data_IF_689627613547
#
_entry.id   IF_689627613547
#
_cell.length_a   1.000
_cell.length_b   1.000
_cell.length_c   1.000
_cell.angle_alpha   90.00
_cell.angle_beta   90.00
_cell.angle_gamma   90.00
#
_symmetry.space_group_name_H-M   'P 1'
#
loop_
_entity.id
_entity.type
_entity.pdbx_description
1 polymer ?
#
# COMPACT_ATOMS: atom_id res chain seq x y z
N UNK A 1 -17.83 -7.46 3.43
CA UNK A 1 -16.56 -8.18 4.52
C UNK A 1 -17.35 -7.90 5.32
N UNK A 2 -17.72 -9.23 5.88
CA UNK A 2 -18.11 -9.57 7.35
C UNK A 2 -16.82 -9.16 8.79
N UNK A 3 -16.98 -8.51 9.17
CA UNK A 3 -15.66 -8.14 10.06
C UNK A 3 -16.31 -8.33 11.62
N UNK A 4 -17.31 -9.41 11.60
CA UNK A 4 -17.49 -10.00 12.97
C UNK A 4 -16.46 -11.23 13.41
N UNK A 5 -15.71 -11.29 12.65
CA UNK A 5 -15.01 -13.07 12.38
C UNK A 5 -13.51 -12.76 12.37
N UNK A 6 -12.98 -11.32 12.83
CA UNK A 6 -11.88 -11.33 13.10
C UNK A 6 -11.11 -12.44 14.17
N UNK A 7 -9.68 -12.40 13.64
CA UNK A 7 -8.72 -12.87 15.20
C UNK A 7 -7.74 -12.51 15.02
N UNK A 8 -6.61 -12.50 16.05
CA UNK A 8 -5.17 -12.53 15.98
C UNK A 8 -4.50 -13.42 16.16
N UNK A 9 -3.96 -13.63 15.37
CA UNK A 9 -2.97 -15.16 15.33
C UNK A 9 -1.82 -14.43 16.13
N UNK A 10 -0.55 -15.38 16.81
CA UNK A 10 0.74 -15.16 17.80
C UNK A 10 1.17 -14.09 16.94
N UNK A 11 1.68 -13.43 17.94
CA UNK A 11 2.58 -12.10 17.59
C UNK A 11 3.99 -12.65 16.93
N UNK A 12 4.63 -12.12 15.83
CA UNK A 12 5.60 -12.31 15.44
C UNK A 12 7.05 -11.42 15.84
N UNK A 13 8.04 -11.19 16.20
CA UNK A 13 8.54 -10.21 16.65
C UNK A 13 10.37 -10.18 16.07
N UNK A 14 10.89 -9.60 15.66
CA UNK A 14 12.44 -9.26 14.92
C UNK A 14 12.35 -8.15 15.06
N UNK A 15 13.88 -7.77 15.83
CA UNK A 15 14.63 -6.79 16.18
C UNK A 15 13.26 -5.58 16.52
N UNK A 16 13.12 -4.13 16.38
CA UNK A 16 12.17 -3.21 16.09
C UNK A 16 11.01 -3.41 16.10
N UNK A 17 10.50 -4.53 15.49
CA UNK A 17 9.54 -4.29 14.76
C UNK A 17 8.36 -5.55 14.99
N UNK A 18 7.35 -4.99 15.47
CA UNK A 18 5.94 -6.73 15.69
C UNK A 18 5.20 -6.70 14.41
N UNK A 19 4.75 -8.25 13.91
CA UNK A 19 3.93 -8.47 13.10
C UNK A 19 2.79 -9.04 13.84
N UNK A 20 1.66 -8.81 14.15
CA UNK A 20 0.17 -9.51 14.11
C UNK A 20 -0.36 -10.05 13.19
N UNK A 21 -0.70 -11.38 12.73
CA UNK A 21 -1.31 -11.44 11.42
C UNK A 21 -2.57 -11.47 11.62
N UNK A 22 -4.04 -10.90 11.36
CA UNK A 22 -5.22 -11.07 11.36
C UNK A 22 -5.76 -11.99 10.63
N UNK A 23 -6.61 -12.94 11.01
CA UNK A 23 -7.04 -14.03 10.10
C UNK A 23 -8.66 -13.87 10.19
N UNK A 24 -9.20 -14.37 9.42
CA UNK A 24 -10.65 -14.90 8.94
C UNK A 24 -11.05 -16.13 9.33
N UNK A 25 -12.11 -16.34 9.48
CA UNK A 25 -12.88 -17.91 8.71
C UNK A 25 -13.58 -17.53 7.92
N UNK A 26 -13.73 -16.79 7.49
CA UNK A 26 -14.59 -16.24 6.51
C UNK A 26 -13.59 -15.82 5.07
N UNK A 27 -13.95 -17.02 3.96
CA UNK A 27 -13.24 -16.79 2.75
C UNK A 27 -14.18 -16.31 1.77
N UNK A 28 -14.16 -14.52 1.65
CA UNK A 28 -15.39 -14.03 0.09
C UNK A 28 -14.27 -13.80 -0.79
N UNK A 29 -14.88 -14.84 -1.89
CA UNK A 29 -14.73 -14.86 -3.03
C UNK A 29 -14.63 -13.24 -3.45
N UNK A 30 -13.44 -12.86 -4.03
CA UNK A 30 -13.01 -11.90 -4.72
C UNK A 30 -12.16 -11.74 -5.74
N UNK A 31 -12.93 -12.11 -6.80
CA UNK A 31 -12.26 -12.56 -8.05
C UNK A 31 -12.19 -10.75 -8.90
N UNK A 32 -10.70 -10.22 -8.33
CA UNK A 32 -10.02 -8.95 -9.00
C UNK A 32 -8.61 -9.39 -9.34
N UNK A 33 -8.47 -8.82 -10.58
CA UNK A 33 -6.76 -8.79 -11.37
C UNK A 33 -6.30 -8.02 -10.30
N UNK A 34 -5.24 -8.33 -9.78
CA UNK A 34 -4.06 -7.26 -9.51
C UNK A 34 -3.18 -6.92 -10.36
N UNK A 35 -2.59 -5.79 -10.16
CA UNK A 35 -1.86 -4.89 -11.35
C UNK A 35 -0.41 -5.63 -11.69
N UNK A 36 0.02 -6.53 -10.18
CA UNK A 36 1.10 -7.30 -11.26
C UNK A 36 0.86 -7.98 -12.36
N UNK A 37 0.21 -8.69 -12.22
CA UNK A 37 -0.58 -9.88 -12.88
C UNK A 37 -1.08 -9.50 -13.99
N UNK A 38 -1.31 -7.96 -14.01
CA UNK A 38 -2.24 -7.33 -15.31
C UNK A 38 -1.20 -7.26 -16.40
N UNK A 39 -0.62 -6.19 -15.36
CA UNK A 39 0.71 -5.57 -16.71
C UNK A 39 1.30 -6.86 -17.10
N UNK A 40 1.70 -8.03 -16.04
CA UNK A 40 2.70 -8.86 -16.90
C UNK A 40 1.99 -9.65 -17.87
N UNK A 41 0.65 -10.37 -18.22
CA UNK A 41 0.18 -10.79 -18.70
C UNK A 41 -0.18 -9.58 -20.22
N UNK A 42 -0.19 -8.46 -20.08
CA UNK A 42 -0.59 -7.89 -21.18
C UNK A 42 -2.04 -7.07 -21.33
N UNK A 43 -2.73 -7.30 -20.19
CA UNK A 43 -3.98 -7.80 -19.66
C UNK A 43 -4.12 -5.62 -19.64
N UNK A 44 -3.31 -5.32 -18.61
CA UNK A 44 -3.36 -3.79 -18.53
C UNK A 44 -2.00 -3.21 -19.13
N UNK A 45 -2.62 -1.99 -19.49
CA UNK A 45 -1.89 -0.87 -20.22
C UNK A 45 -1.38 0.29 -19.00
N UNK A 46 -0.75 0.98 -18.70
CA UNK A 46 -0.59 2.30 -18.04
C UNK A 46 0.50 3.11 -19.50
N UNK A 47 -0.10 4.43 -19.76
CA UNK A 47 0.77 5.69 -20.62
C UNK A 47 0.30 7.05 -20.05
N UNK A 48 1.78 7.64 -20.17
CA UNK A 48 1.03 9.14 -20.30
C UNK A 48 -0.18 9.50 -20.23
N UNK A 49 -0.71 10.52 -19.89
CA UNK A 49 -1.58 11.11 -20.64
C UNK A 49 -1.10 12.50 -21.74
N UNK A 50 -1.94 12.43 -22.51
CA UNK A 50 -1.72 13.69 -23.72
C UNK A 50 -1.23 15.00 -23.78
N UNK A 51 -1.85 15.10 -21.79
CA UNK A 51 -1.73 16.41 -21.18
C UNK A 51 -0.21 17.01 -20.39
N UNK A 52 -0.12 17.81 -19.87
CA UNK A 52 0.85 18.01 -18.89
C UNK A 52 1.06 17.88 -17.74
N UNK A 53 -0.34 17.04 -17.45
CA UNK A 53 -0.60 17.28 -16.09
C UNK A 53 0.09 15.44 -15.28
N UNK A 54 1.30 15.93 -14.59
CA UNK A 54 2.28 14.52 -14.47
C UNK A 54 1.34 13.85 -12.71
N UNK A 55 0.11 14.43 -12.69
CA UNK A 55 -0.79 14.09 -11.07
C UNK A 55 -1.68 13.02 -12.33
N UNK A 56 -1.62 12.73 -13.22
CA UNK A 56 -2.65 11.93 -14.15
C UNK A 56 -2.07 10.84 -14.97
N UNK A 57 -2.23 9.84 -15.02
CA UNK A 57 -1.79 8.89 -16.06
C UNK A 57 -3.29 7.49 -16.83
N UNK A 58 -3.10 7.41 -18.14
CA UNK A 58 -3.91 7.23 -18.58
C UNK A 58 -3.81 5.12 -17.99
N UNK A 59 -4.88 4.85 -17.44
CA UNK A 59 -4.73 3.29 -17.29
C UNK A 59 -6.36 2.68 -18.40
N UNK A 60 -5.34 1.73 -18.83
CA UNK A 60 -6.17 0.51 -19.70
C UNK A 60 -6.58 -0.97 -18.82
N UNK A 61 -7.79 -1.58 -18.47
CA UNK A 61 -7.52 -2.63 -18.20
C UNK A 61 -8.78 -3.68 -19.15
N UNK A 62 -8.05 -3.89 -20.32
CA UNK A 62 -8.48 -4.75 -21.28
C UNK A 62 -8.84 -6.36 -20.78
N UNK A 63 -8.57 -6.40 -19.31
CA UNK A 63 -9.28 -8.01 -18.79
C UNK A 63 -10.74 -8.00 -18.92
N UNK A 64 -11.45 -9.41 -18.71
CA UNK A 64 -12.67 -8.97 -18.46
C UNK A 64 -12.82 -9.44 -16.88
N UNK A 65 -12.03 -8.58 -15.80
CA UNK A 65 -11.81 -9.12 -14.79
C UNK A 65 -11.57 -7.70 -14.23
N UNK A 66 -12.56 -7.04 -13.04
CA UNK A 66 -11.72 -6.04 -12.45
C UNK A 66 -10.36 -5.49 -11.66
N UNK A 67 -10.17 -4.80 -12.14
CA UNK A 67 -8.12 -4.26 -11.67
C UNK A 67 -8.41 -3.59 -10.33
N UNK A 68 -8.14 -4.07 -9.53
CA UNK A 68 -7.21 -3.73 -8.00
C UNK A 68 -6.14 -2.63 -8.30
N UNK A 69 -5.55 -1.12 -8.04
CA UNK A 69 -4.98 -0.43 -7.86
C UNK A 69 -4.59 -0.16 -5.76
N UNK A 70 -3.84 -0.47 -5.35
CA UNK A 70 -3.31 -0.20 -4.30
C UNK A 70 -2.86 1.73 -3.70
N UNK A 71 -3.25 2.44 -2.61
CA UNK A 71 -2.63 3.52 -2.75
C UNK A 71 -1.23 3.45 -2.37
N UNK A 72 -0.55 4.22 -3.43
CA UNK A 72 0.43 4.00 -2.94
C UNK A 72 1.54 2.80 -3.52
N UNK A 73 1.02 2.26 -4.57
CA UNK A 73 1.53 1.05 -5.38
C UNK A 73 2.09 1.65 -6.51
N UNK A 74 3.67 0.99 -6.80
CA UNK A 74 4.68 2.14 -7.59
C UNK A 74 4.73 1.31 -8.86
N UNK A 75 4.49 2.27 -10.16
CA UNK A 75 4.50 1.93 -11.41
C UNK A 75 5.62 2.61 -11.95
N UNK A 76 7.13 2.26 -12.60
CA UNK A 76 8.34 2.39 -12.37
C UNK A 76 8.06 2.34 -14.08
N UNK A 77 8.87 3.67 -14.60
CA UNK A 77 9.52 3.62 -16.12
C UNK A 77 8.95 5.20 -16.41
N UNK A 78 8.45 5.13 -17.83
CA UNK A 78 8.27 6.31 -18.45
C UNK A 78 9.15 7.72 -18.16
N UNK A 79 8.64 8.86 -17.89
CA UNK A 79 9.45 10.06 -17.77
C UNK A 79 9.80 10.29 -15.99
N UNK A 80 8.97 9.52 -15.30
CA UNK A 80 9.55 9.72 -13.81
C UNK A 80 8.27 8.16 -13.30
N UNK A 81 8.78 7.67 -12.01
CA UNK A 81 8.27 6.80 -11.40
C UNK A 81 7.07 7.27 -10.68
N UNK A 82 5.58 6.88 -10.58
CA UNK A 82 4.77 6.91 -10.20
C UNK A 82 4.10 6.31 -9.13
N UNK A 83 3.29 6.78 -8.22
CA UNK A 83 2.69 5.70 -7.51
C UNK A 83 1.10 6.19 -7.38
N UNK A 84 0.13 5.31 -7.78
CA UNK A 84 -0.98 5.18 -7.42
C UNK A 84 -1.93 5.94 -5.90
N UNK A 85 -2.30 7.09 -6.32
CA UNK A 85 -2.80 7.81 -5.31
C UNK A 85 -4.23 7.69 -4.19
N UNK A 86 -4.37 7.03 -4.61
CA UNK A 86 -5.42 6.43 -3.93
C UNK A 86 -5.76 5.00 -4.50
N UNK A 87 -5.86 4.02 -3.56
CA UNK A 87 -6.67 2.72 -3.91
C UNK A 87 -7.71 2.28 -4.81
N UNK A 88 -7.90 1.69 -5.91
CA UNK A 88 -8.63 1.74 -6.59
C UNK A 88 -9.61 0.82 -7.57
N UNK A 89 -10.96 0.16 -7.51
CA UNK A 89 -11.35 -0.84 -8.53
C UNK A 89 -11.32 -0.47 -9.70
N UNK A 90 -10.83 -0.66 -11.15
CA UNK A 90 -10.83 -0.21 -12.04
C UNK A 90 -12.19 -1.43 -13.16
N UNK A 91 -13.04 -1.03 -13.63
CA UNK A 91 -14.18 -2.06 -14.23
C UNK A 91 -13.72 -3.14 -15.42
N UNK A 92 -13.97 -3.74 -15.43
CA UNK A 92 -13.07 -4.85 -16.62
C UNK A 92 -14.07 -3.93 -18.20
N UNK A 93 -12.54 -4.47 -19.08
CA UNK A 93 -12.53 -3.64 -20.45
C UNK A 93 -13.31 -1.96 -20.37
N UNK A 94 -12.48 -1.25 -19.35
CA UNK A 94 -12.49 -0.33 -19.42
C UNK A 94 -10.74 0.96 -19.37
N UNK A 95 -11.33 1.96 -20.11
CA UNK A 95 -10.09 3.06 -20.26
C UNK A 95 -10.55 4.18 -19.27
N UNK A 96 -9.59 4.98 -18.36
CA UNK A 96 -9.82 6.02 -17.78
C UNK A 96 -8.76 6.81 -17.02
N UNK A 97 -8.40 7.85 -17.08
CA UNK A 97 -7.18 8.38 -16.26
C UNK A 97 -7.40 8.87 -15.01
N UNK A 98 -6.45 8.18 -14.58
CA UNK A 98 -6.04 7.62 -12.77
C UNK A 98 -5.74 8.68 -11.97
N UNK A 99 -5.77 8.89 -10.72
CA UNK A 99 -4.66 10.45 -9.83
C UNK A 99 -3.71 8.96 -9.91
N UNK A 100 -2.46 10.23 -9.98
CA UNK A 100 -0.99 9.05 -9.23
C UNK A 100 -0.10 9.99 -8.93
N UNK A 101 1.10 10.19 -7.87
CA UNK A 101 1.90 11.19 -7.34
C UNK A 101 3.09 10.82 -8.07
N UNK A 102 3.94 11.70 -8.74
CA UNK A 102 5.39 11.65 -8.76
C UNK A 102 6.50 10.73 -7.64
N UNK A 103 6.87 9.99 -7.44
CA UNK A 103 7.66 9.02 -6.67
C UNK A 103 9.39 9.02 -7.13
N UNK A 104 9.54 9.72 -8.03
CA UNK A 104 10.91 10.17 -8.23
C UNK A 104 10.80 11.60 -8.77
N UNK A 105 11.75 12.64 -8.38
CA UNK A 105 11.89 14.08 -8.68
C UNK A 105 13.03 14.47 -9.54
N UNK A 106 14.18 13.95 -9.74
CA UNK A 106 15.67 14.14 -10.41
C UNK A 106 15.16 13.38 -11.89
N UNK A 107 14.10 12.97 -12.53
CA UNK A 107 14.27 12.56 -14.09
C UNK A 107 13.26 13.25 -14.61
N UNK A 108 13.26 13.29 -15.66
CA UNK A 108 12.46 14.00 -16.69
C UNK A 108 12.90 13.37 -18.21
N UNK A 109 13.33 12.47 -18.04
CA UNK A 109 13.61 11.83 -19.39
C UNK A 109 12.73 10.34 -19.68
N UNK A 110 12.72 9.72 -20.53
CA UNK A 110 11.88 8.75 -20.79
C UNK A 110 12.53 7.72 -20.96
N UNK A 111 11.99 6.55 -20.10
CA UNK A 111 13.23 5.58 -19.79
C UNK A 111 12.69 3.88 -20.41
N UNK A 112 10.90 4.20 -20.69
CA UNK A 112 10.72 2.55 -20.94
C UNK A 112 8.57 2.79 -20.83
N UNK A 113 7.91 2.31 -21.16
CA UNK A 113 7.14 2.71 -20.60
C UNK A 113 6.99 1.85 -18.95
N UNK A 114 5.57 1.87 -18.63
CA UNK A 114 5.18 1.52 -17.03
C UNK A 114 5.27 0.45 -16.94
N UNK A 115 5.91 0.32 -15.96
CA UNK A 115 6.14 -1.53 -15.41
C UNK A 115 5.97 -1.57 -14.05
N UNK A 116 5.78 -2.57 -13.54
CA UNK A 116 5.65 -2.83 -12.02
C UNK A 116 6.52 -2.63 -10.99
N UNK A 117 6.95 -2.44 -10.26
CA UNK A 117 8.00 -1.84 -9.82
C UNK A 117 8.16 -2.62 -8.71
N UNK A 118 7.56 -3.86 -7.83
CA UNK A 118 7.44 -4.84 -7.00
C UNK A 118 7.47 -3.81 -5.69
N UNK A 119 7.17 -2.28 -5.36
CA UNK A 119 7.12 -1.23 -4.39
C UNK A 119 5.74 -0.68 -3.94
N UNK A 120 5.73 -0.59 -3.03
CA UNK A 120 4.81 0.38 -2.39
C UNK A 120 4.97 1.89 -1.68
N UNK A 121 4.77 3.21 -1.53
CA UNK A 121 4.98 4.16 -1.22
C UNK A 121 5.32 3.56 0.21
N UNK A 122 6.23 3.54 1.24
CA UNK A 122 6.69 3.26 2.45
C UNK A 122 5.75 4.10 3.76
N UNK A 123 5.17 3.32 4.46
CA UNK A 123 4.12 3.31 5.25
C UNK A 123 3.68 4.83 6.07
N UNK A 124 5.26 5.64 6.50
CA UNK A 124 5.21 6.83 6.88
C UNK A 124 4.56 7.77 5.75
N UNK A 125 4.91 7.57 4.48
CA UNK A 125 4.23 8.82 2.97
C UNK A 125 2.95 8.59 3.28
N UNK A 126 2.62 6.78 3.07
CA UNK A 126 1.50 6.75 3.11
C UNK A 126 -0.16 7.13 4.43
N UNK A 127 0.54 7.37 5.08
CA UNK A 127 0.56 8.03 6.49
C UNK A 127 -0.01 9.69 5.95
N UNK A 128 1.13 10.17 5.73
CA UNK A 128 1.14 11.94 5.96
C UNK A 128 -0.31 11.86 4.42
N UNK A 129 -0.24 11.15 3.15
CA UNK A 129 -0.63 11.51 2.59
C UNK A 129 -2.36 11.26 3.08
N UNK A 130 -2.22 10.36 4.11
CA UNK A 130 -4.19 10.26 4.27
C UNK A 130 -4.44 11.13 4.92
N UNK A 131 -3.56 11.90 6.28
CA UNK A 131 -3.39 13.05 7.02
C UNK A 131 -3.48 14.87 6.61
N UNK A 132 -3.33 14.59 5.23
CA UNK A 132 -2.62 15.73 4.58
C UNK A 132 -4.18 16.51 4.23
N UNK A 133 -4.65 17.70 4.92
CA UNK A 133 -5.89 18.31 4.32
C UNK A 133 -5.59 19.33 3.02
N UNK A 134 -4.38 20.06 3.17
CA UNK A 134 -4.54 21.51 2.89
C UNK A 134 -3.48 21.46 1.82
N UNK A 135 -2.46 20.54 1.23
CA UNK A 135 -1.51 20.72 0.24
C UNK A 135 -1.82 19.64 -0.92
N UNK A 136 -1.10 20.24 -2.36
CA UNK A 136 -0.83 19.16 -3.17
C UNK A 136 -0.09 17.50 -2.34
N UNK A 137 -1.26 16.67 -2.79
CA UNK A 137 -0.31 15.30 -2.40
C UNK A 137 0.69 15.31 -3.09
N UNK A 138 1.24 15.98 -4.10
CA UNK A 138 3.07 16.02 -4.83
C UNK A 138 3.72 16.15 -4.04
N UNK A 139 3.53 17.30 -3.27
CA UNK A 139 4.84 17.52 -2.24
C UNK A 139 5.02 17.32 -1.11
N UNK A 140 4.03 16.94 -0.85
CA UNK A 140 3.68 15.78 0.68
C UNK A 140 4.72 14.15 0.50
N UNK A 141 4.12 13.68 -1.04
CA UNK A 141 4.93 12.43 -1.34
C UNK A 141 6.64 12.77 -1.61
N UNK A 142 6.86 13.89 -2.16
CA UNK A 142 8.67 14.78 -2.44
C UNK A 142 8.97 14.69 -1.26
N UNK A 143 8.74 15.20 0.13
CA UNK A 143 8.88 15.50 0.60
C UNK A 143 9.58 14.74 2.09
N UNK A 144 8.18 13.44 1.30
CA UNK A 144 8.56 12.66 2.39
C UNK A 144 9.62 11.15 2.02
N UNK A 145 9.62 11.13 0.83
CA UNK A 145 10.84 9.94 -0.10
C UNK A 145 12.32 11.01 0.28
N UNK A 146 12.53 13.02 -0.21
CA UNK A 146 13.39 13.24 0.92
C UNK A 146 14.19 12.99 1.99
N UNK A 147 12.73 12.80 3.14
CA UNK A 147 13.54 12.55 4.44
C UNK A 147 13.53 11.02 4.53
N UNK A 148 12.70 9.95 3.92
CA UNK A 148 13.46 9.02 3.69
C UNK A 148 14.86 8.26 3.12
N UNK A 149 15.01 9.17 2.06
CA UNK A 149 16.04 9.29 1.43
C UNK A 149 17.72 9.34 2.80
N UNK A 150 17.16 10.47 3.54
CA UNK A 150 18.10 11.29 4.24
C UNK A 150 18.40 10.71 5.98
N UNK A 151 17.03 9.49 6.37
CA UNK A 151 16.85 8.56 7.22
C UNK A 151 17.91 7.40 6.80
N UNK A 152 17.60 7.32 6.08
CA UNK A 152 17.84 5.77 5.19
C UNK A 152 19.80 5.78 4.70
N UNK A 153 20.39 7.22 4.56
CA UNK A 153 21.49 7.42 3.75
C UNK A 153 21.49 6.76 2.59
N UNK A 154 20.20 7.03 1.65
CA UNK A 154 20.31 5.95 0.18
C UNK A 154 20.09 6.99 -0.69
N UNK A 155 20.67 8.84 -0.61
CA UNK A 155 21.00 9.46 -1.35
C UNK A 155 21.24 9.22 -3.14
N UNK A 156 19.69 9.53 -3.76
CA UNK A 156 20.07 8.87 -5.58
C UNK A 156 19.97 10.47 -6.34
N UNK A 157 20.35 10.45 -7.48
CA UNK A 157 20.28 11.25 -8.50
C UNK A 157 19.22 11.77 -8.65
N UNK A 158 18.38 10.56 -8.84
CA UNK A 158 16.73 10.63 -9.19
C UNK A 158 16.11 11.38 -8.49
N UNK A 159 16.41 10.64 -6.98
CA UNK A 159 15.30 11.04 -5.65
C UNK A 159 14.20 10.38 -5.81
N UNK A 160 14.47 8.55 -6.07
CA UNK A 160 13.59 8.09 -6.42
C UNK A 160 12.87 6.92 -5.50
N UNK A 161 12.09 6.89 -4.42
CA UNK A 161 11.54 5.89 -3.73
C UNK A 161 12.10 4.66 -3.88
N UNK A 162 11.77 4.02 -5.10
CA UNK A 162 12.66 2.67 -5.71
C UNK A 162 14.35 2.43 -4.83
N UNK A 163 14.77 3.59 -5.57
CA UNK A 163 16.11 3.59 -4.84
C UNK A 163 16.87 3.31 -3.06
N UNK A 164 15.65 3.94 -2.13
CA UNK A 164 16.04 3.40 -1.00
C UNK A 164 15.69 2.11 -0.54
N UNK A 165 14.27 1.42 -1.71
CA UNK A 165 14.30 0.12 -1.30
C UNK A 165 15.40 -1.08 -1.97
N UNK A 166 15.48 -0.49 -3.04
CA UNK A 166 17.24 -1.54 -3.42
C UNK A 166 18.47 -1.50 -2.91
N UNK A 167 18.65 -0.32 -2.03
CA UNK A 167 19.78 0.08 -1.48
C UNK A 167 19.39 -0.75 0.13
N UNK A 168 18.34 -1.17 0.61
CA UNK A 168 18.46 -1.20 2.08
C UNK A 168 17.41 -2.67 1.66
N UNK A 169 17.67 -3.73 0.66
CA UNK A 169 17.35 -4.63 0.36
C UNK A 169 17.41 -5.73 1.03
N UNK A 170 18.99 -5.95 1.35
CA UNK A 170 19.49 -7.14 1.97
C UNK A 170 19.01 -6.84 3.68
N UNK A 171 18.73 -5.74 4.19
CA UNK A 171 18.38 -5.76 5.43
C UNK A 171 16.40 -5.72 5.54
N UNK A 172 16.09 -5.37 4.86
CA UNK A 172 14.56 -5.48 4.21
C UNK A 172 14.32 -7.28 4.56
N UNK A 173 15.34 -7.77 3.41
CA UNK A 173 15.41 -9.56 3.21
C UNK A 173 15.75 -10.38 4.79
N UNK A 174 16.40 -9.64 5.41
CA UNK A 174 16.91 -9.80 6.65
C UNK A 174 15.66 -9.84 7.78
N UNK A 175 14.37 -9.03 8.19
CA UNK A 175 13.05 -8.66 8.98
C UNK A 175 12.57 -9.94 8.13
N UNK A 176 11.89 -9.82 6.84
CA UNK A 176 10.83 -11.07 5.99
C UNK A 176 10.65 -12.01 6.59
N UNK A 177 12.47 -12.58 6.80
CA UNK A 177 12.93 -14.03 7.47
C UNK A 177 11.95 -14.35 8.25
N UNK A 178 11.44 -13.55 9.32
CA UNK A 178 10.90 -13.26 10.61
C UNK A 178 9.84 -13.25 10.50
N UNK A 179 8.77 -13.23 9.85
CA UNK A 179 7.51 -12.97 9.24
C UNK A 179 6.57 -13.77 8.25
N UNK A 180 6.56 -14.85 8.98
CA UNK A 180 5.70 -15.81 8.06
C UNK A 180 3.99 -15.72 8.66
N UNK A 181 3.86 -16.17 7.35
CA UNK A 181 2.34 -15.74 6.92
C UNK A 181 1.36 -17.04 7.38
N UNK A 182 0.15 -16.67 7.82
CA UNK A 182 -0.54 -17.35 8.74
C UNK A 182 -1.46 -17.85 7.46
N UNK A 183 -2.57 -19.27 8.13
CA UNK A 183 -3.52 -19.89 6.91
C UNK A 183 -4.62 -18.61 7.18
N UNK A 184 -5.36 -18.45 6.29
CA UNK A 184 -6.33 -17.66 6.25
C UNK A 184 -5.83 -15.91 6.84
N UNK A 185 -4.99 -15.73 6.50
CA UNK A 185 -4.47 -14.35 6.53
C UNK A 185 -5.09 -13.43 6.16
N UNK A 186 -5.84 -12.67 6.47
CA UNK A 186 -6.65 -11.30 5.69
C UNK A 186 -5.95 -10.07 5.72
N UNK A 187 -5.04 -9.72 6.48
CA UNK A 187 -4.27 -8.81 7.17
C UNK A 187 -3.68 -9.08 8.07
N UNK A 188 -3.09 -7.81 8.36
CA UNK A 188 -1.66 -7.58 9.48
C UNK A 188 -1.97 -6.36 10.25
N UNK A 189 -1.37 -6.27 11.77
CA UNK A 189 -0.82 -5.61 12.72
C UNK A 189 0.50 -5.24 12.46
N UNK A 190 1.19 -3.98 12.37
CA UNK A 190 2.77 -3.80 11.99
C UNK A 190 2.83 -2.73 13.49
N UNK A 191 3.64 -3.02 13.88
CA UNK A 191 4.01 -2.33 14.97
C UNK A 191 5.64 -1.70 14.78
N UNK A 192 5.90 -0.60 14.36
CA UNK A 192 7.12 -0.35 14.31
C UNK A 192 7.67 1.18 15.22
N UNK A 193 8.51 0.88 15.94
CA UNK A 193 8.84 1.91 16.65
C UNK A 193 7.69 2.93 17.76
N UNK A 194 7.30 3.43 17.60
CA UNK A 194 5.86 4.28 17.78
C UNK A 194 4.67 4.16 17.11
N UNK A 195 4.79 3.91 16.12
CA UNK A 195 3.22 3.46 15.25
C UNK A 195 2.64 2.56 15.45
N UNK A 196 1.47 1.77 14.92
CA UNK A 196 0.90 0.75 14.92
C UNK A 196 0.55 1.10 13.04
N UNK A 197 0.32 0.13 12.34
CA UNK A 197 -0.06 0.22 10.77
C UNK A 197 -1.46 -1.15 11.03
N UNK A 198 -2.10 -1.04 10.02
CA UNK A 198 -3.28 -1.85 10.28
C UNK A 198 -3.43 -2.17 8.49
N UNK A 199 -3.61 -3.24 8.02
CA UNK A 199 -3.51 -3.19 6.84
C UNK A 199 -4.75 -4.81 7.12
N UNK A 200 -5.75 -4.44 5.75
CA UNK A 200 -6.82 -5.24 5.87
C UNK A 200 -7.27 -5.81 4.78
N UNK A 201 -7.26 -7.14 3.95
CA UNK A 201 -8.40 -7.40 2.94
C UNK A 201 -9.68 -7.89 2.82
N UNK A 202 -10.02 -8.37 1.35
CA UNK A 202 -11.31 -8.85 1.64
C UNK A 202 -11.55 -10.75 1.91
N UNK A 203 -10.38 -11.17 1.65
CA UNK A 203 -9.63 -12.72 1.81
C UNK A 203 -8.05 -12.95 1.27
N UNK A 204 -8.01 -13.88 2.05
CA UNK A 204 -6.68 -14.72 2.32
C UNK A 204 -5.62 -14.39 1.14
N UNK A 205 -6.10 -14.51 -0.24
CA UNK A 205 -5.43 -14.74 -1.43
C UNK A 205 -5.14 -13.43 -2.04
N UNK A 206 -6.47 -13.12 -2.04
CA UNK A 206 -5.83 -11.53 -2.29
C UNK A 206 -4.37 -10.49 -1.22
N UNK A 207 -4.60 -11.04 -0.09
CA UNK A 207 -4.40 -10.26 1.09
C UNK A 207 -2.52 -10.89 0.51
N UNK A 208 -2.24 -12.34 0.16
CA UNK A 208 -1.19 -12.95 0.15
C UNK A 208 -0.31 -12.37 -1.18
N UNK A 209 -0.87 -11.97 -2.06
CA UNK A 209 -0.26 -10.96 -3.18
C UNK A 209 0.90 -9.80 -2.75
N UNK A 210 -0.16 -9.58 -1.76
CA UNK A 210 0.46 -7.97 -1.38
C UNK A 210 1.18 -8.10 0.16
N UNK A 211 0.82 -9.17 0.79
CA UNK A 211 1.44 -9.07 1.72
C UNK A 211 2.80 -8.62 1.96
N UNK A 212 4.01 -9.40 1.25
CA UNK A 212 5.43 -9.16 1.16
C UNK A 212 6.04 -7.49 1.16
N UNK A 213 4.86 -6.86 -0.36
CA UNK A 213 5.32 -5.78 -0.34
C UNK A 213 4.54 -4.69 0.30
N UNK A 214 3.18 -4.99 1.12
CA UNK A 214 3.59 -4.05 2.24
C UNK A 214 4.05 -4.45 3.57
N UNK A 215 4.46 -5.40 4.24
CA UNK A 215 5.92 -5.96 5.25
C UNK A 215 7.02 -4.80 4.90
N UNK A 216 7.62 -4.62 3.44
CA UNK A 216 8.50 -4.08 3.05
C UNK A 216 8.46 -2.72 3.83
N UNK A 217 7.15 -2.33 3.14
CA UNK A 217 6.88 -0.69 3.39
C UNK A 217 6.72 -0.15 5.07
N UNK A 218 7.10 -1.09 5.57
CA UNK A 218 6.70 -0.55 7.17
C UNK A 218 7.91 -1.42 7.63
N UNK A 219 8.65 -1.96 7.07
CA UNK A 219 9.98 -2.40 7.64
C UNK A 219 11.47 -1.02 6.91
N UNK A 220 11.04 -0.61 5.57
CA UNK A 220 11.58 0.19 5.51
C UNK A 220 11.70 1.86 6.02
N UNK A 221 10.54 2.13 7.15
CA UNK A 221 10.56 2.83 7.98
C UNK A 221 10.81 2.54 9.60
N UNK A 222 11.40 1.59 9.93
CA UNK A 222 12.41 1.48 10.99
C UNK A 222 13.46 1.53 11.26
N UNK A 223 13.90 2.25 12.22
CA UNK A 223 15.06 2.71 12.84
C UNK A 223 15.89 2.23 13.89
N UNK A 224 16.51 2.32 14.72
CA UNK A 224 17.39 1.66 15.43
C UNK A 224 16.81 1.89 17.05
N UNK A 225 15.51 2.47 16.92
CA UNK A 225 14.73 2.81 18.08
C UNK A 225 13.90 1.78 18.68
N UNK A 226 13.47 1.63 19.89
CA UNK A 226 12.71 1.03 20.32
C UNK A 226 11.30 1.46 20.04
N UNK A 227 10.57 -0.38 19.92
CA UNK A 227 9.32 -0.35 19.42
C UNK A 227 8.23 0.10 21.03
N UNK A 228 6.97 0.36 20.89
CA UNK A 228 6.36 0.79 22.08
C UNK A 228 5.68 -0.60 22.10
N UNK A 229 5.17 -1.29 23.95
CA UNK A 229 4.96 -2.22 24.01
C UNK A 229 3.26 -2.34 23.90
N UNK A 230 2.69 -2.13 23.10
CA UNK A 230 1.46 -3.03 23.30
C UNK A 230 0.80 -4.16 23.71
N UNK A 231 -0.18 -4.48 24.87
CA UNK A 231 -0.71 -5.53 24.86
C UNK A 231 -1.67 -6.39 24.20
N UNK A 232 -1.56 -7.81 24.39
CA UNK A 232 -2.69 -8.09 23.21
C UNK A 232 -4.11 -8.10 23.69
N UNK A 233 -4.68 -7.62 25.12
CA UNK A 233 -5.70 -6.87 24.96
C UNK A 233 -5.92 -5.24 24.67
N UNK A 234 -5.13 -4.29 24.27
CA UNK A 234 -4.71 -3.47 23.26
C UNK A 234 -5.31 -3.52 21.70
N UNK A 235 -4.27 -5.04 21.27
CA UNK A 235 -4.48 -5.33 20.01
C UNK A 235 -6.08 -5.89 19.72
N UNK A 236 -6.47 -6.63 20.71
CA UNK A 236 -7.66 -7.10 20.42
C UNK A 236 -8.79 -6.00 20.27
N UNK A 237 -8.83 -4.96 21.29
CA UNK A 237 -9.58 -3.71 20.84
C UNK A 237 -9.35 -2.71 19.96
N UNK A 238 -7.85 -2.85 19.57
CA UNK A 238 -7.57 -1.98 17.92
C UNK A 238 -8.89 -2.99 16.91
N UNK A 239 -8.52 -4.37 16.82
CA UNK A 239 -9.59 -4.85 15.95
C UNK A 239 -10.77 -5.15 16.33
N UNK A 240 -11.46 -5.14 16.85
CA UNK A 240 -12.77 -4.83 17.76
C UNK A 240 -13.11 -3.62 17.49
N UNK A 241 -13.06 -2.35 17.52
CA UNK A 241 -12.97 -1.20 17.02
C UNK A 241 -13.44 -1.45 15.48
N UNK A 242 -12.84 -2.01 14.68
CA UNK A 242 -13.10 -2.02 13.42
C UNK A 242 -14.17 -2.59 12.97
N UNK A 243 -15.61 -1.18 13.25
CA UNK A 243 -16.74 -1.59 12.89
C UNK A 243 -17.45 -0.83 11.52
N UNK A 244 -18.60 -1.29 11.12
CA UNK A 244 -19.33 -0.57 10.49
C UNK A 244 -19.11 0.68 10.21
N UNK A 245 -19.07 1.65 11.35
CA UNK A 245 -19.58 2.86 11.70
C UNK A 245 -18.11 3.50 11.32
N UNK A 246 -16.89 2.77 11.74
CA UNK A 246 -15.84 3.26 11.67
C UNK A 246 -15.21 3.86 9.63
N UNK A 247 -16.18 3.65 9.25
CA UNK A 247 -15.78 3.39 7.81
C UNK A 247 -16.11 4.98 6.94
N UNK A 248 -15.74 5.35 7.23
CA UNK A 248 -15.77 6.71 6.48
C UNK A 248 -15.79 6.20 4.75
N UNK A 249 -17.16 6.39 4.10
CA UNK A 249 -17.41 6.07 2.54
C UNK A 249 -16.87 7.63 1.95
N UNK A 250 -15.95 7.62 1.44
CA UNK A 250 -15.64 8.42 0.34
C UNK A 250 -16.07 7.94 -1.38
N UNK A 251 -16.57 9.35 -2.19
CA UNK A 251 -17.00 8.73 -3.29
C UNK A 251 -15.63 8.07 -4.19
N UNK A 252 -15.18 6.60 -4.01
CA UNK A 252 -15.13 6.32 -4.94
C UNK A 252 -14.79 6.80 -6.43
N UNK A 253 -13.76 6.64 -6.96
CA UNK A 253 -13.51 7.04 -8.35
C UNK A 253 -13.99 6.40 -9.49
N UNK A 254 -14.64 5.35 -9.15
CA UNK A 254 -15.01 3.75 -9.55
C UNK A 254 -16.02 3.09 -8.75
N UNK A 255 -16.23 1.72 -9.00
CA UNK A 255 -17.21 0.66 -8.62
C UNK A 255 -16.87 0.25 -7.15
N UNK A 256 -15.63 0.80 -6.67
CA UNK A 256 -15.48 0.46 -4.79
C UNK A 256 -16.75 1.13 -4.13
N UNK A 257 -16.67 0.86 -2.72
CA UNK A 257 -16.33 1.63 -1.85
C UNK A 257 -15.46 1.60 -0.58
N UNK A 258 -14.46 2.81 -0.69
CA UNK A 258 -13.49 2.62 0.39
C UNK A 258 -14.06 3.03 1.71
N UNK A 259 -13.39 2.52 2.68
CA UNK A 259 -13.39 2.64 3.80
C UNK A 259 -12.06 3.17 4.91
N UNK A 260 -11.75 4.07 5.49
CA UNK A 260 -11.10 4.90 6.02
C UNK A 260 -10.75 4.12 7.41
N UNK A 261 -9.98 3.41 7.84
CA UNK A 261 -10.57 3.41 9.41
C UNK A 261 -9.04 4.67 10.07
N UNK A 262 -9.35 5.04 11.34
CA UNK A 262 -7.70 6.21 11.86
C UNK A 262 -8.39 6.29 13.64
N UNK A 263 -7.51 5.77 14.04
CA UNK A 263 -8.13 5.95 15.92
C UNK A 263 -6.39 6.29 15.99
N UNK A 264 -6.70 6.57 17.42
CA UNK A 264 -5.50 7.15 18.68
C UNK A 264 -4.14 6.33 17.66
N UNK A 265 -4.15 4.92 17.72
CA UNK A 265 -2.91 4.05 17.44
C UNK A 265 -2.66 4.25 15.62
N UNK A 266 -3.14 4.29 14.42
CA UNK A 266 -3.41 4.52 13.41
C UNK A 266 -4.29 4.36 12.35
N UNK A 267 -4.08 4.25 10.89
CA UNK A 267 -5.01 3.74 9.83
C UNK A 267 -4.50 2.49 9.26
N UNK A 268 -5.64 2.43 9.18
CA UNK A 268 -5.84 0.80 7.86
C UNK A 268 -7.04 1.74 6.89
N UNK A 269 -7.29 0.69 5.40
CA UNK A 269 -7.76 0.81 4.36
C UNK A 269 -8.65 -0.67 4.20
N UNK A 270 -10.07 -0.42 4.20
CA UNK A 270 -10.91 -1.69 3.72
C UNK A 270 -11.59 -0.71 2.37
N UNK A 271 -11.44 -2.40 1.47
CA UNK A 271 -11.75 -2.03 0.29
C UNK A 271 -13.00 -3.05 -0.25
N UNK A 272 -14.29 -2.76 -0.76
CA UNK A 272 -15.32 -3.46 -1.26
C UNK A 272 -16.26 -3.72 -2.59
N UNK A 273 -16.02 -4.47 -3.40
CA UNK A 273 -17.04 -4.42 -4.40
C UNK A 273 -18.36 -3.39 -3.95
N UNK A 274 -19.04 -2.83 -4.81
CA UNK A 274 -20.74 -2.51 -5.18
C UNK A 274 -20.89 -4.24 -5.22
N UNK A 275 -21.97 -4.41 -4.85
CA UNK A 275 -23.09 -5.76 -5.88
C UNK A 275 -23.66 -4.84 -6.63
#
# INVERSE_FOLDING_TARGET
MNLKHLSLAERQNYENMTVVPILSDTNTPFDVLDLKEGLKMGLVKIEECDNSNIEQVKLKNNSVSPLILLDGEEIAGSLQNRIVAQTMIIPPKNEMEIPVNCSEKGRNEYKSEFQYSDYIANSNTRRKKAYNKNNPLQEVVWNSIDNLETDKNTSSKTKALRDSYEKNKYNIDSYLKHFKMENNQIGVICIVENKVGLEIFNNHSLYEKYNEMLLRSYIIDSSNKEKINISNNELENILSSIDANSFIKKKAVDLGKYYKISNSYGNGHIWTLKK
#
